data_IF_800997236161
#
_entry.id   IF_800997236161
#
_cell.length_a   1.000
_cell.length_b   1.000
_cell.length_c   1.000
_cell.angle_alpha   90.00
_cell.angle_beta   90.00
_cell.angle_gamma   90.00
#
_symmetry.space_group_name_H-M   'P 1'
#
loop_
_entity.id
_entity.type
_entity.pdbx_description
1 polymer ?
#
# COMPACT_ATOMS: atom_id res chain seq x y z
N UNK A 1 4.76 20.43 5.57
CA UNK A 1 5.66 21.27 6.21
C UNK A 1 5.17 22.58 6.79
N UNK A 2 6.01 23.32 7.51
CA UNK A 2 5.50 24.29 8.20
C UNK A 2 5.27 25.97 7.53
N UNK A 3 5.36 25.96 6.25
CA UNK A 3 5.94 26.75 4.92
C UNK A 3 4.90 26.51 3.57
N UNK A 4 4.50 26.78 3.50
CA UNK A 4 2.98 27.08 1.93
C UNK A 4 4.02 26.59 1.08
N UNK A 5 4.03 25.69 0.07
CA UNK A 5 5.13 25.92 -1.09
C UNK A 5 5.05 26.95 -2.33
N UNK A 6 6.01 27.37 -2.25
CA UNK A 6 6.04 28.28 -3.23
C UNK A 6 5.17 27.82 -4.83
N UNK A 7 4.85 26.72 -5.16
CA UNK A 7 3.91 25.97 -6.30
C UNK A 7 3.13 25.51 -5.85
N UNK A 8 1.80 25.04 -6.07
CA UNK A 8 0.65 23.87 -6.06
C UNK A 8 0.56 23.68 -7.50
N UNK A 9 0.45 22.47 -7.93
CA UNK A 9 0.11 22.05 -8.67
C UNK A 9 -1.77 22.26 -9.03
N UNK A 10 -2.23 22.12 -9.95
CA UNK A 10 -3.51 21.87 -10.65
C UNK A 10 -3.88 20.73 -10.69
N UNK A 11 -4.98 20.07 -9.46
CA UNK A 11 -5.46 18.37 -9.18
C UNK A 11 -5.94 18.47 -10.32
N UNK A 12 -6.49 18.99 -11.26
CA UNK A 12 -7.05 18.46 -12.74
C UNK A 12 -6.33 18.33 -13.44
N UNK A 13 -4.94 18.38 -13.47
CA UNK A 13 -4.24 19.02 -14.83
C UNK A 13 -2.91 17.58 -14.38
N UNK A 14 -2.67 17.12 -15.44
CA UNK A 14 -1.30 16.24 -15.79
C UNK A 14 -0.44 16.61 -15.99
N UNK A 15 0.66 16.40 -15.20
CA UNK A 15 2.57 17.03 -15.22
C UNK A 15 2.99 16.06 -16.27
N UNK A 16 3.03 15.69 -16.96
CA UNK A 16 3.59 14.30 -18.10
C UNK A 16 3.63 14.82 -19.62
N UNK A 17 3.79 13.76 -20.10
CA UNK A 17 3.84 13.88 -21.90
C UNK A 17 2.51 13.22 -22.01
N UNK A 18 1.59 13.67 -23.09
CA UNK A 18 0.56 12.48 -23.49
C UNK A 18 1.44 11.23 -24.18
N UNK A 19 0.21 10.06 -24.20
CA UNK A 19 0.58 8.43 -24.37
C UNK A 19 0.96 8.94 -25.37
N UNK A 20 0.24 9.45 -26.51
CA UNK A 20 0.78 9.69 -28.25
C UNK A 20 1.94 9.96 -28.09
N UNK A 21 2.29 10.48 -27.25
CA UNK A 21 3.92 10.97 -27.76
C UNK A 21 5.23 10.66 -27.04
N UNK A 22 4.53 9.37 -26.20
CA UNK A 22 5.54 8.41 -25.49
C UNK A 22 5.48 7.29 -26.67
N UNK A 23 6.85 7.30 -26.64
CA UNK A 23 7.20 5.99 -27.93
C UNK A 23 7.19 4.71 -27.52
N UNK A 24 6.45 3.52 -28.15
CA UNK A 24 6.44 2.22 -27.67
C UNK A 24 7.96 1.69 -27.98
N UNK A 25 8.31 0.83 -26.88
CA UNK A 25 9.81 0.02 -26.78
C UNK A 25 9.17 -1.52 -27.48
N UNK A 26 10.06 -1.50 -28.80
CA UNK A 26 9.92 -2.98 -29.14
C UNK A 26 9.76 -4.47 -27.81
N UNK A 27 9.22 -5.11 -27.92
CA UNK A 27 9.27 -6.22 -26.73
C UNK A 27 10.64 -7.35 -27.43
N UNK A 28 11.68 -7.50 -26.80
CA UNK A 28 12.49 -8.42 -27.19
C UNK A 28 11.66 -9.68 -26.62
N UNK A 29 11.86 -10.65 -28.20
CA UNK A 29 11.69 -12.16 -28.14
C UNK A 29 12.65 -12.88 -27.59
N UNK A 30 12.59 -14.01 -26.66
CA UNK A 30 13.88 -15.06 -26.39
C UNK A 30 14.55 -14.95 -25.47
N UNK A 31 14.28 -14.18 -24.85
CA UNK A 31 14.64 -14.02 -22.94
C UNK A 31 13.07 -15.17 -22.25
N UNK A 32 14.13 -15.73 -22.10
CA UNK A 32 13.43 -16.99 -20.77
C UNK A 32 14.43 -17.18 -19.12
N UNK A 33 13.16 -16.97 -18.84
CA UNK A 33 14.02 -16.50 -16.99
C UNK A 33 14.00 -17.87 -16.42
N UNK A 34 14.58 -18.12 -15.67
CA UNK A 34 15.80 -19.09 -14.84
C UNK A 34 15.15 -18.88 -13.40
N UNK A 35 15.84 -20.06 -12.65
CA UNK A 35 15.41 -19.57 -11.22
C UNK A 35 16.35 -18.75 -10.28
N UNK A 36 17.56 -18.26 -11.02
CA UNK A 36 18.21 -16.65 -10.38
C UNK A 36 16.70 -15.88 -10.48
N UNK A 37 16.28 -15.52 -11.42
CA UNK A 37 15.50 -14.66 -12.02
C UNK A 37 14.08 -15.04 -11.07
N UNK A 38 13.87 -15.76 -10.73
CA UNK A 38 13.01 -16.27 -9.76
C UNK A 38 12.91 -15.71 -8.44
N UNK A 39 14.10 -16.21 -7.55
CA UNK A 39 14.81 -15.60 -6.98
C UNK A 39 15.11 -14.27 -6.11
N UNK A 40 15.43 -13.75 -7.42
CA UNK A 40 15.12 -12.15 -7.47
C UNK A 40 13.55 -11.70 -7.03
N UNK A 41 12.93 -11.95 -7.44
CA UNK A 41 11.69 -11.59 -8.06
C UNK A 41 11.10 -11.35 -6.61
N UNK A 42 11.84 -12.78 -6.23
CA UNK A 42 10.92 -13.48 -4.38
C UNK A 42 11.73 -12.45 -3.62
N UNK A 43 13.11 -12.33 -3.77
CA UNK A 43 13.67 -11.61 -2.92
C UNK A 43 13.00 -9.47 -2.72
N UNK A 44 12.76 -9.13 -3.99
CA UNK A 44 12.41 -8.17 -4.86
C UNK A 44 10.84 -7.41 -3.93
N UNK A 45 9.88 -8.37 -4.19
CA UNK A 45 8.63 -8.10 -3.75
C UNK A 45 8.20 -8.64 -2.49
N UNK A 46 9.22 -7.41 -1.35
CA UNK A 46 9.15 -7.58 -0.16
C UNK A 46 7.52 -7.58 0.36
N UNK A 47 6.62 -7.56 0.05
CA UNK A 47 5.48 -7.01 0.13
C UNK A 47 4.83 -5.30 0.72
N UNK A 48 4.62 -4.94 1.83
CA UNK A 48 4.38 -4.05 2.41
C UNK A 48 5.22 -3.23 3.43
N UNK A 49 5.05 -2.12 3.21
CA UNK A 49 6.28 -1.08 3.97
C UNK A 49 5.68 -1.03 4.87
N UNK A 50 5.93 -1.53 6.45
CA UNK A 50 5.45 -1.12 7.54
C UNK A 50 4.73 -0.06 7.79
N UNK A 51 5.62 1.46 7.88
CA UNK A 51 5.65 2.50 8.67
C UNK A 51 4.83 3.01 6.97
N UNK A 52 5.00 2.93 5.85
CA UNK A 52 3.42 3.50 4.62
C UNK A 52 2.08 3.33 4.91
N UNK A 53 1.92 1.86 5.16
CA UNK A 53 1.11 1.29 4.81
C UNK A 53 0.19 1.39 5.86
N UNK A 54 0.75 1.55 7.62
CA UNK A 54 0.39 2.08 8.70
C UNK A 54 -0.34 3.46 8.68
N UNK A 55 0.66 4.55 7.73
CA UNK A 55 0.13 5.83 7.51
C UNK A 55 -0.91 5.62 6.72
N UNK A 56 -1.35 4.96 5.75
CA UNK A 56 -2.27 4.64 4.98
C UNK A 56 -3.47 4.48 5.82
N UNK A 57 -3.67 3.46 6.47
CA UNK A 57 -4.77 3.48 7.60
C UNK A 57 -5.27 4.36 8.60
N UNK A 58 -4.24 4.99 8.58
CA UNK A 58 -4.42 6.54 9.81
C UNK A 58 -4.84 7.81 8.74
N UNK A 59 -4.49 7.65 7.44
CA UNK A 59 -4.51 8.86 6.72
C UNK A 59 -6.22 8.64 5.97
N UNK A 60 -6.40 7.22 5.68
CA UNK A 60 -7.90 6.39 5.01
C UNK A 60 -8.88 6.65 5.99
N UNK A 61 -8.32 7.35 7.82
CA UNK A 61 -9.24 6.81 8.38
C UNK A 61 -10.00 5.25 8.74
N UNK A 62 -9.44 4.16 8.48
CA UNK A 62 -9.43 2.97 8.65
C UNK A 62 -9.36 2.37 9.95
N UNK A 63 -8.13 2.96 10.37
CA UNK A 63 -7.38 2.48 11.29
C UNK A 63 -8.55 3.24 12.75
N UNK A 64 -9.06 4.30 12.66
CA UNK A 64 -10.51 4.75 13.21
C UNK A 64 -11.82 4.21 13.34
N UNK A 65 -12.22 3.57 12.34
CA UNK A 65 -13.11 2.86 12.22
C UNK A 65 -13.19 1.04 12.74
N UNK A 66 -11.61 0.81 12.83
CA UNK A 66 -11.57 -0.77 12.98
C UNK A 66 -11.19 -0.89 14.13
N UNK A 67 -10.41 -0.15 15.16
CA UNK A 67 -9.79 -0.51 16.12
C UNK A 67 -10.71 0.43 16.87
N UNK A 68 -11.66 -0.83 17.15
CA UNK A 68 -12.71 -0.11 18.51
C UNK A 68 -12.33 -0.79 19.75
N UNK A 69 -12.73 -0.47 20.96
CA UNK A 69 -13.07 -0.68 22.15
C UNK A 69 -14.19 -0.89 22.46
N UNK A 70 -14.74 -1.92 23.34
CA UNK A 70 -15.77 -1.31 24.27
C UNK A 70 -15.81 -0.97 25.40
N UNK A 71 -16.85 -0.74 26.32
CA UNK A 71 -16.77 -0.13 27.37
C UNK A 71 -15.63 -0.21 28.39
N UNK A 72 -15.28 0.12 29.36
CA UNK A 72 -14.49 0.63 30.13
C UNK A 72 -14.19 -0.74 30.82
N UNK A 73 -12.94 -1.68 31.02
CA UNK A 73 -12.94 -2.93 31.59
C UNK A 73 -13.54 -4.86 30.73
N UNK A 74 -13.60 -3.68 29.87
CA UNK A 74 -14.08 -5.37 28.28
C UNK A 74 -13.09 -4.97 27.50
N UNK A 75 -12.54 -6.30 26.83
CA UNK A 75 -11.89 -6.80 25.45
C UNK A 75 -13.21 -6.96 24.44
N UNK A 76 -12.49 -6.32 23.58
CA UNK A 76 -13.22 -6.72 21.94
C UNK A 76 -12.85 -8.27 21.66
N UNK A 77 -13.89 -8.21 20.86
CA UNK A 77 -14.37 -10.08 20.48
C UNK A 77 -12.46 -11.08 20.49
N UNK A 78 -11.66 -9.97 19.50
CA UNK A 78 -11.16 -10.99 18.89
C UNK A 78 -9.96 -10.46 19.52
N UNK A 79 -9.99 -9.92 21.37
CA UNK A 79 -8.74 -9.56 22.01
C UNK A 79 -8.92 -10.70 23.34
N UNK A 80 -10.53 -11.34 23.19
CA UNK A 80 -10.62 -12.25 24.15
C UNK A 80 -10.41 -13.40 24.19
N UNK A 81 -9.33 -13.85 25.34
CA UNK A 81 -8.33 -15.27 25.34
C UNK A 81 -9.27 -16.56 25.53
N UNK A 82 -10.18 -16.32 26.26
CA UNK A 82 -11.68 -17.68 26.42
C UNK A 82 -12.57 -17.57 25.23
N UNK A 83 -12.21 -16.76 23.89
CA UNK A 83 -13.11 -16.83 22.46
C UNK A 83 -11.87 -17.39 21.99
N UNK A 84 -12.45 -18.99 21.14
CA UNK A 84 -11.27 -19.62 20.39
C UNK A 84 -11.93 -18.72 18.96
N UNK A 85 -11.06 -18.74 17.70
CA UNK A 85 -11.01 -18.47 16.78
C UNK A 85 -11.98 -17.87 16.19
N UNK A 86 -12.70 -17.10 15.75
CA UNK A 86 -13.79 -16.75 14.72
C UNK A 86 -13.45 -17.43 13.94
N UNK A 87 -14.93 -18.41 13.61
CA UNK A 87 -15.00 -19.12 12.17
C UNK A 87 -14.54 -17.90 11.11
N UNK A 88 -13.69 -18.57 9.94
CA UNK A 88 -13.67 -17.56 8.63
C UNK A 88 -14.63 -17.87 8.15
#
# INVERSE_FOLDING_TARGET
>A
GLVPPPFVPDPRRVYAKDLADVGAFSSVRGVELDGADEALCAAFASGTVAAAWQQELLDTGIFEELNVWGPPGTLPPDLDPQRGPAAR
#
